data_IF_241008829418
#
_entry.id   IF_241008829418
#
_cell.length_a   1.000
_cell.length_b   1.000
_cell.length_c   1.000
_cell.angle_alpha   90.00
_cell.angle_beta   90.00
_cell.angle_gamma   90.00
#
_symmetry.space_group_name_H-M   'P 1'
#
loop_
_entity.id
_entity.type
_entity.pdbx_description
1 polymer ?
2 water ?
#
# COMPACT_ATOMS: atom_id res chain seq x y z
N UNK A 18 -10.70 -0.12 -9.30
CA UNK A 18 -11.26 1.23 -9.11
C UNK A 18 -10.66 1.86 -7.85
N UNK A 19 -9.45 2.46 -7.97
CA UNK A 19 -8.32 2.20 -8.86
C UNK A 19 -7.65 0.85 -8.60
N UNK A 20 -7.91 -0.13 -9.45
CA UNK A 20 -7.39 -1.50 -9.28
C UNK A 20 -6.16 -1.72 -10.16
N UNK A 21 -5.20 -2.51 -9.65
CA UNK A 21 -3.99 -2.99 -10.38
C UNK A 21 -4.23 -4.15 -11.41
N UNK A 22 -3.24 -4.36 -12.30
CA UNK A 22 -3.42 -4.81 -13.72
C UNK A 22 -3.74 -6.25 -14.23
N UNK A 23 -3.01 -7.32 -13.82
CA UNK A 23 -1.97 -7.59 -12.85
C UNK A 23 -0.52 -7.52 -13.37
N UNK A 24 -0.20 -6.51 -14.18
CA UNK A 24 1.19 -6.14 -14.36
C UNK A 24 1.64 -5.52 -13.03
N UNK A 25 1.12 -4.32 -12.77
CA UNK A 25 1.31 -3.62 -11.49
C UNK A 25 1.17 -4.53 -10.31
N UNK A 26 0.15 -5.38 -10.26
CA UNK A 26 0.03 -6.24 -9.08
C UNK A 26 1.39 -6.86 -8.76
N UNK A 27 2.04 -7.36 -9.81
CA UNK A 27 3.35 -7.96 -9.69
C UNK A 27 4.46 -6.91 -9.44
N UNK A 28 4.31 -5.74 -10.04
CA UNK A 28 5.20 -4.58 -9.80
C UNK A 28 5.05 -3.95 -8.37
N UNK A 29 3.80 -3.90 -7.90
CA UNK A 29 3.49 -3.49 -6.56
C UNK A 29 4.05 -4.51 -5.59
N UNK A 30 3.88 -5.80 -5.88
CA UNK A 30 4.38 -6.87 -5.01
C UNK A 30 5.91 -6.79 -4.89
N UNK A 31 6.52 -6.38 -5.99
CA UNK A 31 7.99 -6.29 -6.05
C UNK A 31 8.43 -5.13 -5.13
N UNK A 32 7.76 -3.97 -5.29
CA UNK A 32 8.02 -2.76 -4.49
C UNK A 32 7.75 -3.03 -3.02
N UNK A 33 6.62 -3.69 -2.73
CA UNK A 33 6.32 -4.12 -1.36
C UNK A 33 7.42 -4.97 -0.68
N UNK A 34 7.96 -5.95 -1.40
CA UNK A 34 9.08 -6.72 -0.83
C UNK A 34 10.32 -5.84 -0.59
N UNK A 35 10.62 -4.90 -1.49
CA UNK A 35 11.73 -3.96 -1.25
C UNK A 35 11.46 -3.08 -0.01
N UNK A 36 10.24 -2.51 0.04
CA UNK A 36 9.77 -1.69 1.16
C UNK A 36 10.03 -2.41 2.46
N UNK A 37 9.72 -3.70 2.52
CA UNK A 37 9.93 -4.48 3.73
C UNK A 37 11.46 -4.55 4.10
N UNK A 38 12.32 -4.78 3.11
CA UNK A 38 13.77 -4.78 3.35
C UNK A 38 14.28 -3.44 3.88
N UNK A 39 13.61 -2.35 3.51
CA UNK A 39 14.05 -1.00 3.90
C UNK A 39 13.41 -0.53 5.16
N UNK A 40 12.59 -1.38 5.76
CA UNK A 40 11.81 -1.03 6.89
C UNK A 40 10.85 0.14 6.49
N UNK A 41 10.36 0.16 5.25
CA UNK A 41 9.37 1.18 4.84
C UNK A 41 8.00 0.60 4.54
N UNK A 42 7.59 -0.39 5.33
CA UNK A 42 6.31 -0.98 5.09
C UNK A 42 5.54 -1.12 6.37
N UNK A 43 4.25 -0.72 6.35
CA UNK A 43 3.36 -0.91 7.55
C UNK A 43 2.25 -1.83 7.08
N UNK A 44 2.14 -3.00 7.69
CA UNK A 44 1.22 -4.06 7.29
C UNK A 44 -0.03 -4.03 8.11
N UNK A 45 -1.21 -4.00 7.46
CA UNK A 45 -2.47 -4.15 8.22
C UNK A 45 -3.18 -2.83 8.17
N UNK A 46 -4.52 -2.85 8.26
CA UNK A 46 -5.27 -1.59 8.11
C UNK A 46 -4.97 -0.54 9.19
N UNK A 47 -4.81 -0.97 10.45
CA UNK A 47 -4.64 0.01 11.50
C UNK A 47 -3.24 0.65 11.40
N UNK A 48 -2.25 -0.17 11.09
CA UNK A 48 -0.86 0.33 10.89
C UNK A 48 -0.84 1.31 9.72
N UNK A 49 -1.54 1.03 8.64
CA UNK A 49 -1.71 1.96 7.50
C UNK A 49 -2.37 3.30 7.88
N UNK A 50 -3.44 3.21 8.66
CA UNK A 50 -4.12 4.39 9.18
C UNK A 50 -3.17 5.18 10.12
N UNK A 51 -2.39 4.50 10.93
CA UNK A 51 -1.41 5.26 11.72
C UNK A 51 -0.38 6.00 10.85
N UNK A 52 -0.01 5.44 9.69
CA UNK A 52 1.00 6.07 8.85
C UNK A 52 0.39 7.29 8.21
N UNK A 53 -0.86 7.12 7.77
CA UNK A 53 -1.64 8.26 7.21
C UNK A 53 -1.79 9.39 8.20
N UNK A 54 -2.11 9.08 9.46
CA UNK A 54 -2.28 10.12 10.51
C UNK A 54 -0.99 10.79 10.92
N UNK A 55 0.10 10.08 10.85
CA UNK A 55 1.44 10.73 11.01
C UNK A 55 1.96 11.47 9.73
N UNK A 56 1.28 11.36 8.60
CA UNK A 56 1.73 12.01 7.36
C UNK A 56 2.94 11.35 6.71
N UNK A 57 3.23 10.09 7.08
CA UNK A 57 4.33 9.31 6.45
C UNK A 57 3.96 8.25 5.40
N UNK A 58 2.66 8.01 5.22
CA UNK A 58 2.20 7.11 4.15
C UNK A 58 2.46 7.71 2.79
N UNK A 59 3.17 6.98 1.93
CA UNK A 59 3.42 7.41 0.55
C UNK A 59 2.40 6.84 -0.39
N UNK A 60 2.21 5.53 -0.29
CA UNK A 60 1.20 4.84 -1.02
C UNK A 60 0.55 3.88 -0.02
N UNK A 61 -0.77 3.81 -0.12
CA UNK A 61 -1.61 2.85 0.66
C UNK A 61 -2.14 1.74 -0.26
N UNK A 62 -1.92 0.49 0.12
CA UNK A 62 -2.35 -0.63 -0.73
C UNK A 62 -3.53 -1.32 -0.04
N UNK A 63 -4.54 -1.69 -0.81
CA UNK A 63 -5.83 -2.28 -0.28
C UNK A 63 -6.18 -3.56 -1.04
N UNK A 64 -6.47 -4.64 -0.35
CA UNK A 64 -6.83 -5.90 -1.07
C UNK A 64 -8.31 -5.88 -1.52
N UNK A 65 -8.53 -6.06 -2.81
CA UNK A 65 -9.88 -6.06 -3.34
C UNK A 65 -10.77 -7.10 -2.67
N UNK A 66 -10.20 -8.12 -2.05
CA UNK A 66 -11.03 -9.19 -1.40
C UNK A 66 -11.05 -9.13 0.17
N UNK A 67 -10.58 -8.04 0.75
CA UNK A 67 -10.66 -7.82 2.20
C UNK A 67 -12.09 -7.86 2.73
N UNK A 68 -12.23 -8.25 4.00
CA UNK A 68 -13.47 -8.16 4.74
C UNK A 68 -12.93 -7.57 6.02
N UNK A 69 -13.65 -6.65 6.63
CA UNK A 69 -14.95 -6.19 6.22
C UNK A 69 -14.82 -5.12 5.17
N UNK A 70 -15.91 -4.94 4.41
CA UNK A 70 -15.94 -4.08 3.29
C UNK A 70 -15.94 -2.62 3.67
N UNK A 71 -16.33 -2.34 4.91
CA UNK A 71 -16.36 -0.97 5.45
C UNK A 71 -14.96 -0.39 5.48
N UNK A 72 -13.96 -1.25 5.71
CA UNK A 72 -12.55 -0.80 5.62
C UNK A 72 -12.22 -0.35 4.23
N UNK A 73 -12.64 -1.15 3.25
CA UNK A 73 -12.41 -0.86 1.83
C UNK A 73 -13.12 0.33 1.32
N UNK A 74 -14.22 0.68 1.94
CA UNK A 74 -14.95 1.86 1.54
C UNK A 74 -14.39 3.00 2.27
N UNK A 75 -14.01 2.73 3.50
CA UNK A 75 -13.59 3.75 4.38
C UNK A 75 -12.16 4.31 4.13
N UNK A 76 -11.16 3.42 3.94
CA UNK A 76 -9.78 3.85 3.77
C UNK A 76 -9.49 4.74 2.57
N UNK A 77 -10.05 4.43 1.39
CA UNK A 77 -9.95 5.38 0.28
C UNK A 77 -10.37 6.84 0.59
N UNK A 78 -11.46 7.04 1.33
CA UNK A 78 -11.94 8.39 1.71
C UNK A 78 -10.91 9.10 2.58
N UNK A 79 -10.42 8.40 3.60
CA UNK A 79 -9.36 8.89 4.43
C UNK A 79 -8.07 9.24 3.64
N UNK A 80 -7.63 8.38 2.75
CA UNK A 80 -6.52 8.67 1.86
C UNK A 80 -6.76 9.91 1.04
N UNK A 81 -7.92 10.00 0.43
CA UNK A 81 -8.23 11.17 -0.36
C UNK A 81 -8.16 12.51 0.39
N UNK A 82 -8.77 12.57 1.59
CA UNK A 82 -8.70 13.76 2.46
C UNK A 82 -7.26 14.10 2.82
N UNK A 83 -6.44 13.08 3.04
CA UNK A 83 -5.06 13.28 3.43
C UNK A 83 -4.14 13.37 2.25
N UNK A 84 -4.71 13.44 1.05
CA UNK A 84 -3.88 13.54 -0.14
C UNK A 84 -2.82 12.46 -0.26
N UNK A 85 -3.19 11.20 0.01
CA UNK A 85 -2.27 10.06 -0.12
C UNK A 85 -2.85 9.13 -1.18
N UNK A 86 -2.03 8.77 -2.19
CA UNK A 86 -2.37 7.90 -3.29
C UNK A 86 -2.70 6.46 -2.74
N UNK A 87 -3.61 5.75 -3.36
CA UNK A 87 -3.93 4.38 -2.93
C UNK A 87 -4.34 3.61 -4.16
N UNK A 88 -4.22 2.29 -4.05
CA UNK A 88 -4.46 1.42 -5.17
C UNK A 88 -4.89 0.06 -4.64
N UNK A 89 -5.77 -0.59 -5.39
CA UNK A 89 -6.30 -1.92 -5.04
C UNK A 89 -5.49 -3.00 -5.76
N UNK A 90 -4.96 -3.92 -4.97
CA UNK A 90 -4.31 -5.12 -5.48
C UNK A 90 -5.33 -6.26 -5.42
N UNK A 91 -5.10 -7.37 -6.14
CA UNK A 91 -6.16 -8.34 -6.23
C UNK A 91 -6.47 -9.15 -4.99
N UNK A 92 -5.48 -9.58 -4.23
CA UNK A 92 -5.78 -10.43 -3.06
C UNK A 92 -4.96 -10.18 -1.84
N UNK A 93 -5.62 -10.30 -0.69
CA UNK A 93 -5.02 -10.22 0.61
C UNK A 93 -3.92 -11.25 0.82
N UNK A 94 -3.98 -12.37 0.10
CA UNK A 94 -3.02 -13.46 0.31
C UNK A 94 -1.70 -13.08 -0.39
N UNK A 95 -1.73 -12.54 -1.59
CA UNK A 95 -0.48 -12.14 -2.23
C UNK A 95 0.09 -10.88 -1.59
N UNK A 96 -0.78 -10.02 -1.03
CA UNK A 96 -0.29 -8.83 -0.28
C UNK A 96 0.33 -9.31 1.01
N UNK A 97 -0.25 -10.33 1.62
CA UNK A 97 0.23 -10.79 2.89
C UNK A 97 1.58 -11.45 2.71
N UNK A 98 1.73 -12.28 1.67
CA UNK A 98 3.03 -12.90 1.34
C UNK A 98 4.15 -11.91 0.92
N UNK A 99 3.83 -10.94 0.07
CA UNK A 99 4.74 -9.85 -0.30
C UNK A 99 5.19 -9.04 0.91
N UNK A 100 4.29 -8.90 1.90
CA UNK A 100 4.61 -8.28 3.20
C UNK A 100 5.52 -9.13 4.10
N UNK A 101 5.89 -10.34 3.67
CA UNK A 101 6.79 -11.21 4.45
C UNK A 101 6.15 -11.85 5.69
N UNK A 102 4.83 -11.99 5.64
CA UNK A 102 4.04 -12.58 6.74
C UNK A 102 3.33 -13.81 6.15
N UNK A 103 2.98 -14.79 6.97
CA UNK A 103 2.35 -16.00 6.41
C UNK A 103 0.83 -15.98 6.57
N UNK A 104 0.32 -14.82 6.96
CA UNK A 104 -1.13 -14.56 7.03
C UNK A 104 -1.52 -13.58 5.91
N UNK A 105 -2.81 -13.59 5.49
CA UNK A 105 -3.23 -12.53 4.56
C UNK A 105 -3.26 -11.14 5.20
N UNK A 106 -2.96 -10.13 4.39
CA UNK A 106 -3.01 -8.73 4.87
C UNK A 106 -4.02 -7.96 4.03
N UNK A 107 -4.95 -7.27 4.70
CA UNK A 107 -5.97 -6.49 3.97
C UNK A 107 -5.61 -5.07 3.49
N UNK A 108 -4.62 -4.46 4.13
CA UNK A 108 -4.13 -3.16 3.71
C UNK A 108 -2.74 -3.04 4.22
N UNK A 109 -1.97 -2.16 3.58
CA UNK A 109 -0.57 -1.94 3.95
C UNK A 109 -0.26 -0.53 3.55
N UNK A 110 0.79 0.04 4.13
CA UNK A 110 1.25 1.34 3.65
C UNK A 110 2.76 1.32 3.39
N UNK A 111 3.13 1.82 2.21
CA UNK A 111 4.59 2.08 1.93
C UNK A 111 4.90 3.48 2.51
N UNK A 112 5.82 3.55 3.47
CA UNK A 112 6.05 4.82 4.16
C UNK A 112 7.27 5.57 3.58
N UNK A 113 7.26 6.89 3.73
CA UNK A 113 8.43 7.68 3.37
C UNK A 113 9.51 7.62 4.48
N UNK A 114 10.78 7.70 4.08
CA UNK A 114 11.87 7.79 5.07
C UNK A 114 12.89 8.80 4.50
N UNK A 115 13.32 9.76 5.32
CA UNK A 115 14.22 10.85 4.89
C UNK A 115 15.50 10.19 4.39
N UNK A 116 15.91 10.53 3.17
CA UNK A 116 17.16 10.00 2.56
C UNK A 116 17.07 8.61 1.97
N UNK A 117 15.85 8.06 1.82
CA UNK A 117 15.78 6.69 1.39
C UNK A 117 16.21 6.49 -0.04
N UNK A 118 16.97 5.42 -0.28
CA UNK A 118 17.25 4.94 -1.62
C UNK A 118 16.14 4.30 -2.35
N UNK A 119 14.97 4.16 -1.72
CA UNK A 119 13.77 3.65 -2.44
C UNK A 119 12.94 4.76 -3.03
N UNK A 120 13.30 6.00 -2.69
CA UNK A 120 12.45 7.14 -2.89
C UNK A 120 12.05 7.18 -4.37
N UNK A 121 13.02 6.87 -5.24
CA UNK A 121 12.85 6.91 -6.67
C UNK A 121 11.81 5.88 -7.22
N UNK A 122 11.92 4.62 -6.84
CA UNK A 122 10.91 3.63 -7.19
C UNK A 122 9.53 4.00 -6.58
N UNK A 123 9.53 4.51 -5.34
CA UNK A 123 8.25 4.97 -4.72
C UNK A 123 7.59 6.13 -5.48
N UNK A 124 8.35 7.19 -5.77
CA UNK A 124 7.74 8.37 -6.39
C UNK A 124 7.27 8.05 -7.81
N UNK A 125 7.89 7.03 -8.40
CA UNK A 125 7.49 6.40 -9.65
C UNK A 125 6.29 5.43 -9.64
N UNK A 126 6.05 4.70 -8.56
CA UNK A 126 4.79 3.98 -8.47
C UNK A 126 3.71 5.00 -8.26
N UNK A 127 4.03 6.03 -7.46
CA UNK A 127 3.07 7.04 -7.01
C UNK A 127 2.32 7.75 -8.14
N UNK A 128 3.02 7.92 -9.27
CA UNK A 128 2.52 8.77 -10.34
C UNK A 128 1.85 7.93 -11.40
N UNK A 129 2.33 6.69 -11.57
CA UNK A 129 1.63 5.67 -12.34
C UNK A 129 0.24 5.34 -11.74
N UNK A 130 -0.05 5.85 -10.55
CA UNK A 130 -1.35 5.69 -9.94
C UNK A 130 -2.27 6.81 -10.48
N UNK A 131 -1.66 7.89 -10.98
CA UNK A 131 -2.42 9.10 -11.40
C UNK A 131 -3.34 9.21 -12.65
N UNK A 132 -3.14 8.56 -13.81
CA UNK A 132 -2.08 7.65 -14.24
C UNK A 132 -1.44 8.23 -15.50
#
# INVERSE_FOLDING_TARGET
GSSQNEASEDTGFNPKAFPLASPDLNNKIINLVQQACNYKQLRKGANEATKALNRGIAEIVLLAADAEPLEILLHLPLVCEDKNTPYVFVRSKVALGRACGVSRPVIAAAITSKDGSSLSSQITELKDQIEQILV
#
